data_IF_717059924565
#
_entry.id   IF_717059924565
#
_cell.length_a   1.000
_cell.length_b   1.000
_cell.length_c   1.000
_cell.angle_alpha   90.00
_cell.angle_beta   90.00
_cell.angle_gamma   90.00
#
_symmetry.space_group_name_H-M   'P 1'
#
loop_
_entity.id
_entity.type
_entity.pdbx_description
1 polymer ?
#
# COMPACT_ATOMS: atom_id res chain seq x y z
N UNK A 1 -3.39 -6.19 4.44
CA UNK A 1 -4.36 -5.32 3.46
C UNK A 1 -5.35 -6.15 3.43
N UNK A 2 -5.59 -7.51 2.50
CA UNK A 2 -6.78 -7.83 2.42
C UNK A 2 -7.33 -8.79 3.96
N UNK A 3 -6.57 -8.84 4.59
CA UNK A 3 -7.16 -9.12 6.43
C UNK A 3 -7.94 -8.26 6.95
N UNK A 4 -7.45 -6.82 6.12
CA UNK A 4 -8.36 -5.70 6.97
C UNK A 4 -9.43 -4.71 6.48
N UNK A 5 -9.75 -5.62 4.87
CA UNK A 5 -10.21 -4.78 3.79
C UNK A 5 -11.44 -5.26 3.31
N UNK A 6 -10.54 -6.84 2.67
CA UNK A 6 -11.68 -7.93 2.40
C UNK A 6 -13.15 -8.10 3.51
N UNK A 7 -14.26 -7.98 2.76
CA UNK A 7 -15.40 -8.18 3.52
C UNK A 7 -16.32 -7.76 2.74
N UNK A 8 -17.41 -7.59 3.20
CA UNK A 8 -18.85 -7.35 3.08
C UNK A 8 -19.10 -6.29 1.79
N UNK A 9 -19.12 -7.05 0.59
CA UNK A 9 -18.83 -5.66 -0.62
C UNK A 9 -17.78 -5.13 -1.01
N UNK A 10 -16.63 -5.62 -0.45
CA UNK A 10 -14.84 -5.17 -0.81
C UNK A 10 -14.15 -6.44 -1.19
N UNK A 11 -13.64 -7.04 -2.27
CA UNK A 11 -12.32 -7.70 -2.49
C UNK A 11 -11.72 -7.04 -3.22
N UNK A 12 -10.41 -7.12 -3.07
CA UNK A 12 -8.86 -6.40 -3.37
C UNK A 12 -8.65 -7.64 -4.53
N UNK A 13 -8.37 -6.81 -5.82
CA UNK A 13 -7.83 -7.61 -6.88
C UNK A 13 -6.41 -7.64 -7.12
N UNK A 14 -5.65 -6.20 -6.73
CA UNK A 14 -4.29 -6.07 -7.33
C UNK A 14 -3.89 -4.96 -5.97
N UNK A 15 -2.27 -5.46 -5.24
CA UNK A 15 -1.84 -3.89 -4.99
C UNK A 15 -0.67 -4.21 -5.57
N UNK A 16 0.01 -3.01 -5.90
CA UNK A 16 1.17 -2.99 -6.84
C UNK A 16 1.74 -1.23 -6.80
N UNK A 17 2.90 -1.59 -6.93
CA UNK A 17 4.12 -0.66 -6.76
C UNK A 17 3.62 0.33 -7.85
N UNK A 18 3.98 2.01 -7.41
CA UNK A 18 4.28 2.75 -8.33
C UNK A 18 5.70 3.07 -9.18
N UNK A 19 5.39 2.65 -10.62
CA UNK A 19 7.22 3.14 -10.90
C UNK A 19 7.96 3.95 -10.51
N UNK A 20 8.01 5.01 -10.07
CA UNK A 20 8.25 6.35 -9.58
C UNK A 20 8.85 6.34 -8.32
N UNK A 21 8.21 4.50 -7.66
CA UNK A 21 8.42 4.60 -6.46
C UNK A 21 7.79 5.90 -4.72
N UNK A 22 6.95 6.15 -5.36
CA UNK A 22 5.90 7.19 -4.37
C UNK A 22 5.03 6.67 -3.57
N UNK A 23 4.68 5.50 -4.18
CA UNK A 23 3.02 4.91 -3.64
C UNK A 23 3.06 3.62 -4.63
N UNK A 24 1.61 3.10 -4.17
CA UNK A 24 1.10 1.89 -4.51
C UNK A 24 -0.56 2.17 -4.97
N UNK A 25 -0.53 1.64 -6.16
CA UNK A 25 -2.10 1.30 -6.25
C UNK A 25 -2.52 0.26 -6.18
N UNK A 26 -4.22 0.51 -5.42
CA UNK A 26 -4.92 -1.19 -5.30
C UNK A 26 -5.93 -0.83 -6.14
N UNK A 27 -6.19 -1.96 -6.52
CA UNK A 27 -7.49 -1.99 -7.56
C UNK A 27 -8.57 -3.16 -6.39
N UNK A 28 -9.71 -2.87 -6.45
CA UNK A 28 -10.70 -3.67 -6.06
C UNK A 28 -12.26 -3.38 -6.43
N UNK A 29 -13.17 -4.85 -5.93
CA UNK A 29 -14.38 -4.67 -6.25
C UNK A 29 -14.91 -3.73 -5.05
N UNK A 30 -15.99 -2.89 -5.16
CA UNK A 30 -16.53 -2.43 -4.48
C UNK A 30 -16.33 -1.03 -4.18
N UNK A 31 -16.87 -0.18 -3.12
CA UNK A 31 -16.50 0.89 -3.09
C UNK A 31 -17.00 1.38 -1.51
N UNK A 32 -15.74 1.10 -0.69
CA UNK A 32 -15.44 1.38 0.73
C UNK A 32 -15.10 3.22 0.66
N UNK A 33 -15.21 3.24 1.51
CA UNK A 33 -14.67 4.98 2.20
C UNK A 33 -13.26 4.71 2.01
N UNK A 34 -12.63 6.25 1.83
CA UNK A 34 -11.25 6.15 1.88
C UNK A 34 -10.74 6.19 3.27
N UNK A 35 -11.40 6.56 4.31
CA UNK A 35 -11.12 6.37 5.72
C UNK A 35 -11.06 4.73 6.13
N UNK A 36 -11.83 4.21 5.41
CA UNK A 36 -12.02 2.36 6.01
C UNK A 36 -10.27 1.98 5.18
N UNK A 37 -10.12 2.51 3.95
CA UNK A 37 -8.78 1.86 3.63
C UNK A 37 -7.80 2.44 3.99
N UNK A 38 -7.51 3.62 4.69
CA UNK A 38 -6.55 4.11 5.03
C UNK A 38 -6.45 3.61 6.39
N UNK A 39 -7.45 2.95 7.20
CA UNK A 39 -7.51 2.27 8.78
C UNK A 39 -7.00 1.20 8.05
N UNK A 40 -7.41 0.67 7.67
CA UNK A 40 -7.02 -0.95 6.95
C UNK A 40 -5.11 -0.67 6.60
N UNK A 41 -4.73 0.46 5.82
CA UNK A 41 -3.76 0.40 5.54
C UNK A 41 -2.87 0.22 6.77
N UNK A 42 -3.41 1.65 7.67
CA UNK A 42 -2.58 1.74 9.15
C UNK A 42 -2.18 0.08 10.01
N UNK A 43 -3.41 -0.77 9.63
CA UNK A 43 -3.43 -1.81 10.10
C UNK A 43 -2.18 -2.77 9.52
N UNK A 44 -1.99 -3.06 8.33
CA UNK A 44 -1.37 -3.77 7.69
C UNK A 44 0.09 -2.96 7.75
N UNK A 45 0.38 -1.99 8.14
CA UNK A 45 1.96 -1.07 8.38
C UNK A 45 2.09 -1.91 9.45
N UNK A 46 1.36 -1.80 10.72
CA UNK A 46 1.45 -2.66 11.98
C UNK A 46 1.66 -4.25 11.78
N UNK A 47 1.13 -5.71 10.81
CA UNK A 47 1.71 -6.46 10.49
C UNK A 47 2.49 -6.64 10.02
N UNK A 48 3.83 -5.53 8.95
CA UNK A 48 4.81 -5.47 8.56
C UNK A 48 5.82 -5.06 9.62
N UNK A 49 5.67 -4.05 10.58
CA UNK A 49 6.67 -4.42 12.34
C UNK A 49 6.49 -5.77 12.68
N UNK A 50 5.28 -6.58 12.79
CA UNK A 50 5.45 -7.84 13.28
C UNK A 50 5.91 -8.98 12.79
N UNK A 51 6.58 -8.94 11.51
CA UNK A 51 7.40 -9.66 10.40
C UNK A 51 8.86 -10.01 11.24
N UNK A 52 9.03 -10.96 11.90
CA UNK A 52 10.47 -11.60 12.60
C UNK A 52 11.74 -11.12 11.48
N UNK A 53 11.79 -11.76 10.89
CA UNK A 53 12.75 -12.49 9.73
C UNK A 53 12.26 -12.63 8.25
N UNK A 54 13.44 -12.34 7.53
CA UNK A 54 12.86 -12.52 5.83
C UNK A 54 12.59 -13.77 6.00
N UNK A 55 12.69 -15.22 6.46
CA UNK A 55 12.27 -16.10 5.82
C UNK A 55 10.86 -16.02 6.35
N UNK A 56 9.44 -15.51 6.83
CA UNK A 56 8.26 -15.13 7.04
C UNK A 56 7.42 -14.60 5.51
N UNK A 57 8.50 -13.71 5.07
CA UNK A 57 7.83 -12.74 3.70
C UNK A 57 7.55 -13.70 3.05
N UNK A 58 6.03 -14.08 2.53
CA UNK A 58 5.41 -14.84 1.50
C UNK A 58 6.60 -15.13 0.01
N UNK A 59 6.68 -16.16 -0.27
CA UNK A 59 7.19 -16.40 -2.32
C UNK A 59 8.57 -15.39 -2.03
N UNK A 60 9.07 -15.49 -0.96
CA UNK A 60 10.69 -15.18 -0.80
C UNK A 60 11.48 -16.11 -0.74
N UNK A 61 11.42 -16.17 -2.55
CA UNK A 61 12.45 -17.76 -2.94
C UNK A 61 12.68 -17.86 -4.38
N UNK A 62 13.74 -18.52 -4.90
CA UNK A 62 14.24 -18.61 -6.17
C UNK A 62 13.20 -19.41 -6.84
N UNK A 63 11.64 -19.80 -6.28
CA UNK A 63 10.96 -20.55 -7.29
C UNK A 63 9.61 -19.66 -7.81
N UNK A 64 9.30 -18.45 -6.58
CA UNK A 64 8.23 -17.96 -6.49
C UNK A 64 8.43 -16.13 -6.64
N UNK A 65 9.70 -15.47 -6.55
CA UNK A 65 10.47 -14.19 -6.87
C UNK A 65 10.81 -14.31 -8.21
N UNK A 66 10.13 -13.01 -8.97
CA UNK A 66 11.38 -13.42 -10.39
C UNK A 66 12.67 -12.62 -9.82
N UNK A 67 12.69 -11.82 -8.77
CA UNK A 67 14.44 -11.62 -8.10
C UNK A 67 14.35 -11.53 -6.69
N UNK A 68 14.26 -12.57 -6.47
CA UNK A 68 14.37 -12.94 -5.05
C UNK A 68 15.47 -12.13 -4.18
N UNK A 69 16.97 -12.02 -5.02
CA UNK A 69 17.93 -11.26 -4.34
C UNK A 69 17.33 -9.62 -3.84
N UNK A 70 16.82 -9.38 -4.31
CA UNK A 70 16.63 -7.64 -4.21
C UNK A 70 15.17 -7.49 -2.97
N UNK A 71 15.56 -7.76 -1.92
CA UNK A 71 14.80 -8.04 -0.89
C UNK A 71 15.38 -7.08 0.42
N UNK A 72 14.58 -6.39 1.16
CA UNK A 72 15.13 -5.95 2.33
C UNK A 72 13.88 -5.50 3.95
N UNK A 73 14.20 -6.65 4.60
CA UNK A 73 13.00 -6.56 5.60
C UNK A 73 12.94 -4.99 6.38
N UNK A 74 14.30 -5.18 6.59
CA UNK A 74 14.94 -3.91 7.70
C UNK A 74 13.80 -2.14 6.54
N UNK A 75 13.90 -1.93 5.51
CA UNK A 75 13.61 -0.83 4.58
C UNK A 75 11.87 -0.79 4.67
N UNK A 76 11.79 -2.20 4.48
CA UNK A 76 10.03 -2.64 4.90
C UNK A 76 9.46 -1.86 6.12
N UNK A 77 9.87 -2.28 7.07
CA UNK A 77 10.00 -1.38 8.21
C UNK A 77 9.71 -0.33 8.21
N UNK A 78 10.75 0.15 8.21
CA UNK A 78 11.06 1.66 8.36
C UNK A 78 10.30 2.26 7.11
N UNK A 79 10.07 1.67 6.19
CA UNK A 79 8.46 2.87 5.30
C UNK A 79 7.63 1.99 6.24
N UNK A 80 7.30 0.90 6.64
CA UNK A 80 5.77 1.04 7.72
C UNK A 80 5.69 2.14 8.62
N UNK A 81 7.20 2.01 9.65
CA UNK A 81 7.06 3.30 10.31
C UNK A 81 6.89 4.22 10.01
N UNK A 82 7.54 4.97 8.99
CA UNK A 82 7.12 5.90 8.48
C UNK A 82 5.90 6.21 8.19
N UNK A 83 5.02 5.27 7.80
CA UNK A 83 3.43 5.69 7.51
C UNK A 83 2.63 6.11 8.96
N UNK A 84 3.18 4.97 9.50
CA UNK A 84 2.39 4.72 11.12
C UNK A 84 2.73 6.68 11.63
N UNK A 85 3.91 6.91 11.57
CA UNK A 85 4.20 7.63 12.47
C UNK A 85 3.58 9.46 11.46
N UNK A 86 3.42 9.80 10.21
CA UNK A 86 2.99 10.66 9.40
C UNK A 86 1.78 10.43 9.36
N UNK A 87 1.30 9.34 9.76
CA UNK A 87 -0.12 8.50 9.39
C UNK A 87 -0.92 8.62 8.14
N UNK A 88 -2.25 8.73 7.74
CA UNK A 88 -2.50 8.42 6.16
C UNK A 88 -3.79 9.81 6.47
N UNK A 89 -3.59 10.47 5.55
CA UNK A 89 -4.57 11.91 5.35
C UNK A 89 -6.15 10.90 3.96
N UNK A 90 -6.54 11.76 3.85
CA UNK A 90 -7.48 11.28 3.01
C UNK A 90 -7.32 12.43 1.93
N UNK A 91 -7.13 12.86 0.75
CA UNK A 91 -6.72 13.69 -0.23
C UNK A 91 -7.99 13.72 -1.16
N UNK A 92 -7.91 15.22 -1.34
CA UNK A 92 -9.45 15.49 -1.89
C UNK A 92 -9.17 16.01 -3.12
N UNK A 93 -9.94 15.16 -4.46
CA UNK A 93 -9.83 15.56 -5.94
C UNK A 93 -9.74 17.08 -6.20
N UNK A 94 -11.02 17.42 -5.48
CA UNK A 94 -11.31 18.90 -6.22
C UNK A 94 -9.82 19.94 -5.62
N UNK A 95 -9.43 19.28 -4.54
CA UNK A 95 -8.24 20.71 -3.76
C UNK A 95 -7.27 20.37 -4.31
N UNK A 96 -6.74 19.26 -5.43
CA UNK A 96 -5.62 18.82 -6.54
C UNK A 96 -6.42 18.95 -7.60
N UNK A 97 -7.27 19.39 -7.94
CA UNK A 97 -7.41 19.66 -9.61
C UNK A 97 -6.32 20.65 -10.01
N UNK A 98 -5.66 20.21 -11.20
CA UNK A 98 -4.84 21.43 -11.79
C UNK A 98 -5.54 21.82 -12.70
N UNK A 99 -5.44 23.30 -12.63
CA UNK A 99 -6.06 24.60 -13.46
C UNK A 99 -5.90 24.24 -14.68
N UNK A 100 -7.33 24.21 -15.61
CA UNK A 100 -7.26 24.51 -16.86
C UNK A 100 -5.88 24.92 -17.55
N UNK A 101 -5.79 26.15 -17.34
CA UNK A 101 -4.80 26.46 -17.44
C UNK A 101 -3.29 25.83 -17.82
N UNK A 102 -2.99 25.12 -16.71
CA UNK A 102 -1.57 24.25 -16.58
C UNK A 102 -2.31 22.46 -17.95
N UNK A 103 -3.14 22.69 -17.85
CA UNK A 103 -3.68 21.45 -18.95
C UNK A 103 -3.27 21.72 -20.04
N UNK A 104 -3.91 22.78 -20.61
CA UNK A 104 -3.43 22.65 -21.91
C UNK A 104 -2.56 23.83 -22.65
N UNK A 105 -1.47 23.37 -21.99
CA UNK A 105 -0.25 24.31 -21.97
C UNK A 105 0.88 23.71 -22.58
#
# INVERSE_FOLDING_TARGET
MRDHLNGAGVEIIDISPMGCRTGFYMSLIGTPSEQQVADAWLASMQDVLNVKDQSKIPELNEYQCGTYLMHSLAEAQQIAQNVLARKVAVNRNGDLALDESLLNA
#
